data_IF_293361434114
#
_entry.id   IF_293361434114
#
_cell.length_a   1.000
_cell.length_b   1.000
_cell.length_c   1.000
_cell.angle_alpha   90.00
_cell.angle_beta   90.00
_cell.angle_gamma   90.00
#
_symmetry.space_group_name_H-M   'P 1'
#
loop_
_entity.id
_entity.type
_entity.pdbx_description
1 polymer ?
#
# COMPACT_ATOMS: atom_id res chain seq x y z
N UNK A 1 0.54 8.54 -28.45
CA UNK A 1 0.73 7.67 -27.92
C UNK A 1 0.97 5.93 -28.46
N UNK A 2 1.68 4.94 -27.70
CA UNK A 2 1.65 4.15 -28.50
C UNK A 2 1.67 2.62 -27.76
N UNK A 3 1.01 1.51 -28.13
CA UNK A 3 1.48 0.33 -26.86
C UNK A 3 2.59 -0.73 -27.48
N UNK A 4 2.97 -1.35 -26.90
CA UNK A 4 4.65 -2.08 -26.72
C UNK A 4 3.98 -3.47 -26.70
N UNK A 5 4.34 -4.29 -27.60
CA UNK A 5 3.76 -5.52 -27.45
C UNK A 5 4.28 -6.77 -26.90
N UNK A 6 5.46 -6.74 -26.71
CA UNK A 6 6.71 -7.29 -25.70
C UNK A 6 7.49 -8.08 -26.50
N UNK A 7 7.38 -7.76 -28.24
CA UNK A 7 8.26 -8.71 -28.54
C UNK A 7 8.84 -7.69 -29.57
N UNK A 8 9.28 -5.86 -28.92
CA UNK A 8 10.24 -5.03 -29.35
C UNK A 8 9.19 -4.67 -30.88
N UNK A 9 7.92 -4.43 -31.05
CA UNK A 9 7.46 -3.69 -31.34
C UNK A 9 6.45 -2.86 -30.54
N UNK A 10 6.61 -1.87 -30.99
CA UNK A 10 5.56 -0.62 -30.56
C UNK A 10 4.75 0.09 -32.02
N UNK A 11 3.61 -0.13 -31.40
CA UNK A 11 2.20 0.34 -32.30
C UNK A 11 1.77 1.76 -31.93
N UNK A 12 1.87 2.66 -32.84
CA UNK A 12 1.36 4.23 -32.50
C UNK A 12 -0.44 3.65 -32.64
N UNK A 13 -0.71 4.46 -31.00
CA UNK A 13 -2.69 4.44 -31.09
C UNK A 13 -3.16 5.67 -32.49
N UNK A 14 -2.23 6.54 -32.59
CA UNK A 14 -3.05 7.49 -33.46
C UNK A 14 -2.88 6.98 -34.93
N UNK A 15 -1.98 6.48 -35.75
CA UNK A 15 -2.20 6.17 -36.77
C UNK A 15 -1.91 4.80 -36.80
N UNK A 16 -1.33 3.91 -36.29
CA UNK A 16 -1.13 2.52 -36.62
C UNK A 16 0.27 2.06 -37.20
N UNK A 17 0.86 2.87 -37.27
CA UNK A 17 2.23 2.76 -37.51
C UNK A 17 2.78 1.80 -36.75
N UNK A 18 3.89 0.89 -37.07
CA UNK A 18 4.58 -0.12 -36.31
C UNK A 18 6.26 0.76 -36.75
N UNK A 19 6.73 0.39 -34.92
CA UNK A 19 8.47 0.33 -35.04
C UNK A 19 9.09 -0.38 -34.19
N UNK A 20 9.86 -1.07 -35.16
CA UNK A 20 10.67 -2.52 -34.25
C UNK A 20 11.68 -1.52 -33.35
N UNK A 21 11.53 -1.73 -31.92
CA UNK A 21 12.76 -1.31 -30.72
C UNK A 21 13.36 -2.08 -30.59
N UNK A 22 14.49 -2.37 -30.48
CA UNK A 22 16.07 -3.07 -30.13
C UNK A 22 16.16 -2.68 -29.30
N UNK A 23 16.00 -3.36 -27.69
CA UNK A 23 17.33 -2.87 -26.62
C UNK A 23 18.60 -2.94 -26.57
N UNK A 24 19.48 -2.09 -26.82
CA UNK A 24 21.07 -2.45 -26.31
C UNK A 24 21.40 -3.64 -25.05
N UNK A 25 20.46 -3.26 -24.10
CA UNK A 25 20.55 -3.77 -22.70
C UNK A 25 19.61 -5.01 -22.21
N UNK A 26 18.45 -3.87 -21.87
CA UNK A 26 17.51 -4.51 -21.01
C UNK A 26 16.46 -3.20 -21.51
N UNK A 27 15.25 -4.21 -21.67
CA UNK A 27 13.56 -3.99 -21.89
C UNK A 27 13.00 -3.41 -20.30
N UNK A 28 12.69 -2.18 -19.80
CA UNK A 28 12.19 -2.49 -18.50
C UNK A 28 10.65 -1.89 -18.74
N UNK A 29 10.07 -3.23 -18.09
CA UNK A 29 8.53 -3.06 -17.66
C UNK A 29 8.19 -2.60 -16.95
N UNK A 30 7.74 -1.15 -16.75
CA UNK A 30 6.95 -0.39 -15.62
C UNK A 30 5.78 -0.58 -15.48
N UNK A 31 5.19 -1.71 -16.25
CA UNK A 31 3.39 -1.53 -16.15
C UNK A 31 3.42 -2.73 -15.09
N UNK A 32 4.27 -3.80 -14.46
CA UNK A 32 3.80 -5.07 -13.98
C UNK A 32 3.27 -4.45 -12.71
N UNK A 33 3.70 -4.22 -12.17
CA UNK A 33 2.65 -3.34 -10.59
C UNK A 33 1.52 -2.99 -11.16
N UNK A 34 1.15 -1.98 -12.18
CA UNK A 34 -0.29 -1.26 -13.23
C UNK A 34 -1.38 -0.98 -11.79
N UNK A 35 -1.32 0.29 -11.35
CA UNK A 35 -2.25 0.94 -10.87
C UNK A 35 -3.67 0.69 -11.12
N UNK A 36 -4.68 -0.18 -10.73
CA UNK A 36 -6.54 0.33 -11.21
C UNK A 36 -6.95 1.45 -10.37
N UNK A 37 -7.27 2.69 -10.99
CA UNK A 37 -8.08 3.52 -10.38
C UNK A 37 -9.37 3.76 -10.60
N UNK A 38 -10.20 4.11 -9.98
CA UNK A 38 -11.87 4.34 -10.18
C UNK A 38 -12.15 5.67 -11.78
N UNK A 39 -11.11 5.98 -11.61
CA UNK A 39 -11.35 6.95 -13.05
C UNK A 39 -11.19 6.21 -14.87
N UNK A 40 -10.36 5.05 -14.38
CA UNK A 40 -9.58 4.71 -15.45
C UNK A 40 -10.69 3.38 -16.03
N UNK A 41 -11.06 2.87 -14.46
CA UNK A 41 -11.58 1.36 -14.81
C UNK A 41 -13.60 1.49 -14.51
N UNK A 42 -14.30 1.49 -15.29
CA UNK A 42 -15.79 0.74 -14.43
C UNK A 42 -15.81 0.20 -12.93
N UNK A 43 -16.54 0.62 -12.48
CA UNK A 43 -17.31 -0.04 -11.08
C UNK A 43 -17.31 -1.48 -11.62
N UNK A 44 -17.45 -2.31 -10.25
CA UNK A 44 -17.10 -3.64 -10.75
C UNK A 44 -18.47 -4.53 -10.37
N UNK A 45 -19.53 -3.32 -10.76
CA UNK A 45 -21.34 -3.33 -10.26
C UNK A 45 -21.88 -2.73 -11.19
N UNK A 46 -23.16 -2.85 -11.74
CA UNK A 46 -24.08 -1.98 -12.80
C UNK A 46 -24.86 -1.24 -11.58
N UNK A 47 -25.25 -0.03 -12.06
CA UNK A 47 -26.08 0.90 -12.02
C UNK A 47 -27.60 0.94 -12.51
N UNK A 48 -28.26 1.63 -12.03
CA UNK A 48 -30.14 1.97 -12.70
C UNK A 48 -29.51 3.03 -13.57
N UNK A 49 -30.12 2.66 -14.54
CA UNK A 49 -30.48 4.40 -15.14
C UNK A 49 -31.03 5.25 -14.36
N UNK A 50 -30.18 6.46 -14.40
CA UNK A 50 -30.68 7.92 -13.67
C UNK A 50 -29.81 7.49 -11.97
N UNK A 51 -28.97 6.79 -12.08
CA UNK A 51 -28.53 6.71 -10.39
C UNK A 51 -27.60 7.68 -10.59
N UNK A 52 -26.58 8.55 -10.08
CA UNK A 52 -25.93 9.62 -9.63
C UNK A 52 -24.82 9.25 -9.48
N UNK A 53 -23.97 8.12 -10.00
CA UNK A 53 -22.75 6.92 -9.74
C UNK A 53 -21.43 7.78 -10.63
N UNK A 54 -20.70 8.86 -9.40
CA UNK A 54 -19.13 8.96 -10.38
C UNK A 54 -18.00 8.13 -9.82
N UNK A 55 -16.70 8.28 -10.34
CA UNK A 55 -15.66 7.94 -9.97
C UNK A 55 -15.10 9.42 -8.94
N UNK A 56 -14.51 8.50 -8.10
CA UNK A 56 -13.51 9.33 -6.96
C UNK A 56 -13.30 10.97 -7.11
N UNK A 57 -12.69 10.67 -8.40
CA UNK A 57 -12.06 12.34 -9.24
C UNK A 57 -12.72 13.36 -9.64
N UNK A 58 -13.92 12.10 -9.52
CA UNK A 58 -15.68 13.40 -10.41
C UNK A 58 -15.99 14.16 -9.04
N UNK A 59 -15.62 13.93 -7.61
CA UNK A 59 -16.20 14.33 -6.56
C UNK A 59 -15.83 15.93 -6.34
N UNK A 60 -14.36 16.13 -7.03
CA UNK A 60 -14.03 17.30 -6.99
C UNK A 60 -15.07 18.54 -8.09
N UNK A 61 -15.88 18.01 -9.24
CA UNK A 61 -16.41 18.39 -10.05
C UNK A 61 -17.99 18.74 -9.54
N UNK A 62 -18.31 18.41 -8.71
CA UNK A 62 -19.69 18.47 -8.37
C UNK A 62 -20.22 19.68 -7.86
N UNK A 63 -21.17 20.63 -8.74
CA UNK A 63 -21.71 21.74 -8.98
C UNK A 63 -22.96 21.71 -8.60
N UNK A 64 -23.53 21.01 -7.54
CA UNK A 64 -24.97 20.60 -6.99
C UNK A 64 -24.78 20.48 -5.51
N UNK A 65 -25.84 20.70 -4.53
CA UNK A 65 -25.95 19.89 -3.50
C UNK A 65 -26.98 18.36 -3.92
N UNK A 66 -25.97 17.20 -2.74
CA UNK A 66 -26.69 15.87 -2.98
C UNK A 66 -27.37 16.23 -1.25
N UNK A 67 -28.51 15.50 -1.10
CA UNK A 67 -29.34 14.97 0.24
C UNK A 67 -28.42 13.85 0.99
N UNK A 68 -27.52 13.34 0.38
CA UNK A 68 -26.79 12.09 0.83
C UNK A 68 -25.27 11.83 -0.12
N UNK A 69 -24.04 11.20 0.37
CA UNK A 69 -22.91 10.91 -0.01
C UNK A 69 -22.50 9.27 0.24
N UNK A 70 -22.55 8.92 -0.78
CA UNK A 70 -22.51 7.34 -0.79
C UNK A 70 -21.22 6.94 -0.82
N UNK A 71 -20.23 6.72 -0.48
CA UNK A 71 -18.98 6.17 -0.34
C UNK A 71 -18.45 4.77 -0.83
N UNK A 72 -18.41 4.27 -1.47
CA UNK A 72 -18.19 2.74 -2.06
C UNK A 72 -16.16 2.37 -1.95
N UNK A 73 -16.09 1.87 -0.84
CA UNK A 73 -14.82 1.53 -0.87
C UNK A 73 -14.31 1.77 1.24
N UNK A 74 -13.65 0.88 1.15
CA UNK A 74 -12.76 1.28 2.61
C UNK A 74 -11.23 1.38 2.85
N UNK A 75 -10.68 1.77 1.20
CA UNK A 75 -9.29 1.74 1.42
C UNK A 75 -9.02 3.30 1.14
N UNK A 76 -7.73 3.76 1.00
CA UNK A 76 -7.64 5.16 1.06
C UNK A 76 -8.18 6.05 0.31
N UNK A 77 -8.52 5.24 -1.04
CA UNK A 77 -9.28 6.40 -1.97
C UNK A 77 -10.55 6.58 -0.95
N UNK A 78 -11.18 5.99 -0.73
CA UNK A 78 -12.63 6.16 0.13
C UNK A 78 -12.53 6.89 1.53
N UNK A 79 -11.80 6.56 2.11
CA UNK A 79 -11.07 7.45 3.18
C UNK A 79 -10.58 9.38 2.62
N UNK A 80 -9.95 9.01 1.63
CA UNK A 80 -10.01 10.42 1.07
C UNK A 80 -11.05 11.07 0.70
N UNK A 81 -12.00 10.77 -0.30
CA UNK A 81 -13.29 11.07 -0.56
C UNK A 81 -14.13 11.61 0.80
N UNK A 82 -13.96 10.60 1.62
CA UNK A 82 -14.73 11.05 3.46
C UNK A 82 -14.11 12.22 3.47
N UNK A 83 -12.89 12.20 3.81
CA UNK A 83 -11.99 13.53 4.37
C UNK A 83 -12.31 14.99 3.78
N UNK A 84 -12.35 14.70 1.98
CA UNK A 84 -12.35 15.70 1.10
C UNK A 84 -14.00 16.39 1.31
N UNK A 85 -14.74 15.50 1.86
CA UNK A 85 -16.39 15.93 1.80
C UNK A 85 -16.53 16.49 3.55
N UNK A 86 -15.66 16.44 4.11
CA UNK A 86 -15.76 16.46 5.66
C UNK A 86 -15.05 17.91 6.17
N UNK A 87 -14.14 18.14 4.95
CA UNK A 87 -12.95 19.46 4.85
C UNK A 87 -13.55 20.41 4.13
N UNK A 88 -14.46 19.91 3.13
CA UNK A 88 -15.61 20.53 2.51
C UNK A 88 -16.71 20.77 3.16
N UNK A 89 -16.80 21.01 4.34
CA UNK A 89 -18.23 21.31 5.52
C UNK A 89 -19.70 20.51 5.02
N UNK A 90 -19.44 19.06 4.36
CA UNK A 90 -20.80 17.86 4.35
C UNK A 90 -20.41 17.94 5.81
N UNK A 91 -21.90 17.34 6.65
CA UNK A 91 -22.49 17.30 7.56
C UNK A 91 -21.96 15.95 7.25
N UNK A 92 -21.68 14.89 8.61
CA UNK A 92 -20.99 13.18 8.49
C UNK A 92 -22.01 12.94 8.67
N UNK A 93 -23.18 13.32 9.05
CA UNK A 93 -24.67 12.43 9.17
C UNK A 93 -25.44 12.47 7.77
N UNK A 94 -24.92 12.97 6.62
CA UNK A 94 -25.12 12.87 5.48
C UNK A 94 -24.41 11.48 4.63
N UNK A 95 -23.25 11.44 4.66
CA UNK A 95 -22.47 10.57 4.51
C UNK A 95 -22.33 9.52 4.74
N UNK A 96 -22.80 8.09 3.71
CA UNK A 96 -22.78 6.44 4.12
C UNK A 96 -21.42 6.17 3.68
N UNK A 97 -20.80 5.28 4.35
CA UNK A 97 -19.85 4.43 4.22
C UNK A 97 -19.98 3.35 3.62
N UNK A 98 -19.59 2.91 2.81
CA UNK A 98 -19.65 1.24 2.49
C UNK A 98 -18.19 0.71 3.03
N UNK A 99 -17.94 -0.12 3.89
CA UNK A 99 -16.76 -0.67 4.20
C UNK A 99 -16.97 -2.13 4.33
N UNK A 100 -16.53 -2.87 3.17
CA UNK A 100 -16.44 -4.32 2.93
C UNK A 100 -15.94 -4.96 3.85
N UNK A 101 -14.50 -4.22 4.09
CA UNK A 101 -13.64 -4.65 4.75
C UNK A 101 -12.74 -3.47 5.78
N UNK A 102 -12.65 -3.35 7.23
CA UNK A 102 -11.73 -2.47 7.08
C UNK A 102 -10.31 -2.35 7.58
N UNK A 103 -9.58 -1.50 7.24
CA UNK A 103 -8.19 -1.80 6.55
C UNK A 103 -7.25 -0.76 7.36
N UNK A 104 -6.34 -1.39 8.22
CA UNK A 104 -5.54 -0.91 8.73
C UNK A 104 -4.42 0.11 7.73
N UNK A 105 -3.99 1.33 8.19
CA UNK A 105 -3.17 2.71 7.77
C UNK A 105 -1.64 2.45 8.69
N UNK A 106 -0.73 2.85 7.78
CA UNK A 106 0.48 3.21 8.25
C UNK A 106 0.11 4.91 9.10
N UNK A 107 1.03 5.56 10.02
CA UNK A 107 0.69 6.67 10.48
C UNK A 107 2.04 7.28 9.87
N UNK A 108 1.25 8.14 8.92
CA UNK A 108 2.24 9.01 8.56
C UNK A 108 3.26 10.15 8.79
N UNK A 109 2.96 9.76 9.99
CA UNK A 109 4.24 10.71 11.29
C UNK A 109 6.06 9.46 11.01
N UNK A 110 5.47 7.93 10.78
CA UNK A 110 6.43 7.59 10.68
C UNK A 110 7.48 7.41 9.61
N UNK A 111 6.37 7.61 8.41
CA UNK A 111 7.43 8.17 6.92
C UNK A 111 8.10 9.39 6.40
N UNK A 112 7.93 10.29 7.61
CA UNK A 112 8.66 11.62 7.33
C UNK A 112 10.41 11.70 7.83
N UNK A 113 10.94 11.94 6.06
CA UNK A 113 12.64 11.46 5.82
C UNK A 113 13.22 11.77 7.52
N UNK A 114 14.41 11.46 7.29
CA UNK A 114 15.14 11.29 8.71
C UNK A 114 15.22 10.61 9.58
N UNK A 115 15.65 10.99 11.04
CA UNK A 115 15.33 10.43 12.40
C UNK A 115 13.94 9.71 12.51
N UNK A 116 12.81 10.66 12.09
CA UNK A 116 11.34 10.18 12.58
C UNK A 116 11.12 8.64 12.23
N UNK A 117 11.47 8.94 10.75
CA UNK A 117 11.52 7.29 10.00
C UNK A 117 12.32 6.10 10.56
N UNK A 118 13.16 6.53 10.71
CA UNK A 118 14.41 5.54 11.84
C UNK A 118 13.94 5.33 13.03
N UNK A 119 13.41 6.10 13.79
CA UNK A 119 12.83 6.02 14.82
C UNK A 119 11.51 4.98 14.63
N UNK A 120 10.92 5.24 13.72
CA UNK A 120 9.13 4.27 13.53
C UNK A 120 9.81 2.71 13.08
N UNK A 121 10.93 2.56 12.49
CA UNK A 121 11.60 1.16 11.61
C UNK A 121 12.04 0.96 13.63
N UNK A 122 12.94 1.51 14.12
CA UNK A 122 13.23 0.91 15.51
C UNK A 122 12.23 0.14 16.26
N UNK A 123 10.89 1.19 16.58
CA UNK A 123 10.14 0.94 17.10
C UNK A 123 9.46 -0.42 16.72
N UNK A 124 9.03 -0.49 15.16
CA UNK A 124 8.62 -2.18 14.79
C UNK A 124 9.45 -3.01 14.62
N UNK A 125 10.88 -2.70 15.05
CA UNK A 125 11.67 -3.88 15.22
C UNK A 125 11.75 -4.22 16.82
N UNK A 126 11.07 -3.37 17.60
CA UNK A 126 11.33 -3.91 18.89
C UNK A 126 9.73 -4.59 19.02
N UNK A 127 8.47 -4.47 18.42
CA UNK A 127 7.74 -4.89 18.89
C UNK A 127 7.76 -6.11 18.06
N UNK A 128 8.42 -6.19 16.61
CA UNK A 128 8.58 -7.87 15.87
C UNK A 128 9.31 -8.87 16.58
N UNK A 129 10.51 -7.92 17.69
CA UNK A 129 11.45 -8.80 18.51
C UNK A 129 10.62 -9.64 19.31
N UNK A 130 9.35 -9.24 20.32
CA UNK A 130 8.60 -9.73 21.27
C UNK A 130 7.66 -10.86 20.85
N UNK A 131 7.04 -10.40 19.72
CA UNK A 131 5.66 -10.71 19.31
C UNK A 131 5.64 -12.40 18.91
N UNK A 132 4.29 -13.13 19.49
CA UNK A 132 4.77 -14.60 19.04
C UNK A 132 3.58 -14.80 17.84
N UNK A 133 2.82 -13.54 17.30
CA UNK A 133 2.11 -14.37 16.27
C UNK A 133 1.71 -12.76 15.80
N UNK A 134 1.36 -12.77 14.16
CA UNK A 134 0.82 -11.97 13.46
C UNK A 134 0.40 -10.79 13.84
N UNK A 135 -1.13 -11.30 14.66
CA UNK A 135 -2.15 -10.34 15.40
C UNK A 135 -1.51 -9.79 16.30
N UNK A 136 -0.18 -10.14 16.93
CA UNK A 136 0.00 -9.39 18.32
C UNK A 136 1.49 -8.65 17.21
N UNK A 137 2.24 -8.57 16.25
CA UNK A 137 2.98 -7.75 15.73
C UNK A 137 1.63 -6.49 15.54
N UNK A 138 0.53 -6.68 14.96
CA UNK A 138 -0.50 -5.64 14.24
C UNK A 138 -0.85 -5.06 16.07
N UNK A 139 -1.01 -5.79 16.92
CA UNK A 139 -1.55 -5.06 18.51
C UNK A 139 -0.32 -4.18 18.55
N UNK A 140 0.79 -4.47 18.79
CA UNK A 140 2.11 -3.76 19.09
C UNK A 140 2.10 -3.03 18.13
N UNK A 141 1.99 -2.62 16.53
CA UNK A 141 2.20 -1.83 15.91
C UNK A 141 1.05 -0.46 16.23
N UNK A 142 -0.29 -1.02 16.35
CA UNK A 142 -1.58 -0.02 17.06
C UNK A 142 -1.09 0.76 18.00
N UNK A 143 -0.24 -0.28 19.62
CA UNK A 143 -0.19 0.57 20.82
C UNK A 143 1.08 1.45 20.73
N UNK A 144 1.96 1.52 19.49
CA UNK A 144 2.88 2.13 19.77
C UNK A 144 2.93 3.58 18.52
N UNK A 145 1.50 3.55 17.81
CA UNK A 145 1.08 4.27 16.68
C UNK A 145 1.36 4.19 15.36
N UNK A 146 1.99 3.03 15.20
CA UNK A 146 2.84 2.76 13.94
C UNK A 146 1.77 2.48 13.13
N UNK A 147 0.49 1.86 13.15
CA UNK A 147 -0.56 1.51 12.70
C UNK A 147 -2.09 2.27 13.09
N UNK A 148 -2.79 2.51 12.25
CA UNK A 148 -4.04 3.59 12.65
C UNK A 148 -5.22 2.22 12.29
N UNK A 149 -6.14 2.73 13.25
CA UNK A 149 -7.66 1.99 12.22
C UNK A 149 -8.31 3.22 12.54
N UNK A 150 -9.38 2.80 12.19
CA UNK A 150 -10.93 4.20 11.97
C UNK A 150 -12.35 4.05 13.30
N UNK A 151 -12.13 2.62 12.74
CA UNK A 151 -13.17 2.10 14.00
C UNK A 151 -12.51 1.10 15.06
N UNK A 152 -12.41 1.23 16.39
CA UNK A 152 -12.28 1.00 17.24
C UNK A 152 -12.69 -0.54 17.81
N UNK A 153 -13.50 -0.29 17.63
CA UNK A 153 -14.85 -1.69 17.92
C UNK A 153 -14.55 -2.43 16.58
N UNK A 154 -14.27 -2.04 15.60
CA UNK A 154 -13.69 -3.28 14.30
C UNK A 154 -12.64 -3.85 13.91
N UNK A 155 -12.07 -4.93 13.83
CA UNK A 155 -10.87 -5.17 14.05
C UNK A 155 -10.13 -5.25 12.17
N UNK A 156 -9.58 -4.42 11.84
CA UNK A 156 -9.55 -4.62 9.88
C UNK A 156 -8.40 -5.91 10.28
N UNK A 157 -8.98 -6.49 8.79
CA UNK A 157 -8.32 -7.53 8.25
C UNK A 157 -7.84 -7.21 6.92
N UNK A 158 -7.62 -5.84 6.83
CA UNK A 158 -6.96 -5.50 5.55
C UNK A 158 -5.90 -4.70 5.75
N UNK A 159 -4.91 -5.08 5.06
CA UNK A 159 -3.57 -4.22 5.18
C UNK A 159 -2.80 -4.29 3.44
N UNK A 160 -2.71 -2.59 3.00
CA UNK A 160 -1.92 -2.37 1.61
C UNK A 160 -1.20 -1.21 1.62
N UNK A 161 -0.87 -0.97 3.14
CA UNK A 161 0.35 0.36 3.26
C UNK A 161 0.26 1.44 2.44
N UNK A 162 -1.03 1.85 2.77
CA UNK A 162 -1.81 3.36 2.60
C UNK A 162 -0.98 3.98 4.00
N UNK A 163 -1.21 5.42 4.15
CA UNK A 163 -1.08 5.77 5.16
C UNK A 163 -1.83 6.83 5.39
N UNK A 164 -1.81 7.39 6.29
CA UNK A 164 -2.65 8.46 7.19
C UNK A 164 -2.52 9.05 8.31
N UNK A 165 -2.85 10.24 8.90
CA UNK A 165 -2.40 11.06 10.19
C UNK A 165 -3.41 10.28 11.36
N UNK A 166 -3.15 10.88 12.45
CA UNK A 166 -4.18 10.58 13.34
C UNK A 166 -5.45 11.91 13.29
N UNK A 167 -5.09 12.98 13.29
CA UNK A 167 -6.11 13.81 12.69
C UNK A 167 -7.34 13.49 11.48
N UNK A 168 -6.51 12.83 10.62
CA UNK A 168 -7.36 12.45 9.16
C UNK A 168 -8.05 11.56 10.04
N UNK A 169 -7.49 10.24 11.00
CA UNK A 169 -8.88 9.55 11.51
C UNK A 169 -9.48 9.87 12.45
N UNK A 170 -9.45 11.11 13.09
CA UNK A 170 -10.25 11.17 14.37
C UNK A 170 -11.55 12.01 13.32
N UNK A 171 -10.95 13.14 12.40
CA UNK A 171 -11.99 13.88 11.09
C UNK A 171 -12.75 12.20 10.73
N UNK A 172 -12.21 11.19 10.35
CA UNK A 172 -13.08 9.81 9.49
C UNK A 172 -14.02 9.13 10.73
N UNK A 173 -13.97 9.53 12.25
CA UNK A 173 -14.69 8.76 13.07
C UNK A 173 -15.74 9.59 13.52
N UNK A 174 -15.80 10.91 12.91
CA UNK A 174 -17.19 11.37 12.95
C UNK A 174 -18.61 10.71 12.17
N UNK A 175 -18.13 10.33 11.09
CA UNK A 175 -18.95 9.53 10.14
C UNK A 175 -19.66 8.07 10.47
N UNK A 176 -20.48 8.30 11.51
CA UNK A 176 -21.27 6.99 11.92
C UNK A 176 -21.84 6.22 10.98
N UNK A 177 -22.27 6.89 9.96
CA UNK A 177 -22.87 5.57 9.13
C UNK A 177 -22.15 4.72 8.55
N UNK A 178 -21.58 3.52 9.16
CA UNK A 178 -21.29 2.75 8.14
C UNK A 178 -21.79 1.51 8.04
N UNK A 179 -21.73 1.12 6.55
CA UNK A 179 -22.55 0.02 6.17
C UNK A 179 -21.27 -1.11 6.11
N UNK A 180 -21.05 -2.25 6.67
CA UNK A 180 -20.60 -3.33 6.71
C UNK A 180 -21.33 -4.53 6.17
N UNK A 181 -22.18 -4.66 5.22
CA UNK A 181 -22.67 -5.91 4.27
C UNK A 181 -22.20 -6.68 3.16
N UNK A 182 -20.54 -6.68 3.14
CA UNK A 182 -19.77 -6.52 2.32
C UNK A 182 -20.11 -5.86 0.86
N UNK A 183 -19.54 -6.38 -0.35
CA UNK A 183 -19.36 -5.79 -1.48
C UNK A 183 -20.60 -5.09 -2.43
N UNK A 184 -20.18 -4.11 -2.81
CA UNK A 184 -21.69 -3.65 -3.62
C UNK A 184 -21.75 -4.91 -4.73
N UNK A 185 -22.93 -5.09 -4.76
CA UNK A 185 -23.52 -5.99 -6.51
C UNK A 185 -24.03 -5.42 -7.30
N UNK A 186 -25.01 -4.61 -6.80
CA UNK A 186 -25.44 -3.19 -7.80
C UNK A 186 -26.20 -2.40 -6.95
N UNK A 187 -26.23 -1.19 -7.72
CA UNK A 187 -27.22 0.19 -7.35
C UNK A 187 -28.65 0.20 -8.08
N UNK A 188 -29.62 -0.51 -7.67
CA UNK A 188 -31.01 -0.37 -8.25
C UNK A 188 -32.21 0.95 -7.87
N UNK A 189 -32.76 1.56 -8.45
CA UNK A 189 -33.75 2.54 -8.07
C UNK A 189 -34.05 2.65 -6.34
N UNK A 190 -34.29 1.46 -5.70
CA UNK A 190 -34.94 1.61 -4.58
C UNK A 190 -33.84 0.85 -3.48
N UNK A 191 -32.64 0.70 -3.90
CA UNK A 191 -31.83 -0.05 -3.21
C UNK A 191 -30.30 -0.39 -3.43
N UNK A 192 -29.38 -0.22 -2.77
CA UNK A 192 -28.20 -0.28 -2.72
C UNK A 192 -27.90 -1.85 -2.22
N UNK A 193 -27.71 -2.85 -3.34
CA UNK A 193 -27.64 -4.38 -2.62
C UNK A 193 -26.39 -4.91 -2.89
N UNK A 194 -26.12 -5.11 -1.43
CA UNK A 194 -24.68 -5.88 -1.17
C UNK A 194 -24.56 -7.09 -1.16
N UNK A 195 -23.15 -8.11 -0.88
CA UNK A 195 -23.48 -9.39 -1.19
C UNK A 195 -24.08 -9.90 0.28
N UNK A 196 -23.84 -9.12 1.69
CA UNK A 196 -25.01 -9.67 2.69
C UNK A 196 -26.16 -8.74 3.33
N UNK A 197 -26.62 -8.32 2.13
CA UNK A 197 -27.97 -7.44 2.36
C UNK A 197 -28.35 -6.27 1.62
N UNK A 198 -29.03 -5.65 1.88
CA UNK A 198 -29.37 -4.36 0.92
C UNK A 198 -29.53 -3.35 1.96
N UNK A 199 -29.52 -1.47 1.62
CA UNK A 199 -29.92 -0.53 2.18
C UNK A 199 -30.37 0.07 1.05
N UNK A 200 -31.62 1.12 1.71
CA UNK A 200 -32.56 2.07 0.75
C UNK A 200 -31.91 3.16 -0.18
N UNK A 201 -31.97 3.13 -1.17
CA UNK A 201 -31.53 4.70 -1.99
C UNK A 201 -32.37 5.33 -1.67
N UNK A 202 -32.10 6.92 -1.60
CA UNK A 202 -32.30 8.51 -1.61
C UNK A 202 -32.72 8.89 -2.68
N UNK A 203 -33.77 9.34 -3.15
CA UNK A 203 -33.70 10.80 -4.61
C UNK A 203 -32.53 12.06 -3.90
N UNK A 204 -31.67 12.16 -4.98
CA UNK A 204 -30.78 13.29 -4.82
C UNK A 204 -29.33 12.58 -4.10
N UNK A 205 -29.08 11.08 -3.91
CA UNK A 205 -28.09 11.02 -3.67
C UNK A 205 -27.04 10.94 -5.05
N UNK A 206 -25.78 11.24 -4.01
CA UNK A 206 -24.55 10.96 -4.81
C UNK A 206 -23.61 9.65 -4.47
N UNK A 207 -23.64 8.90 -5.12
CA UNK A 207 -22.47 7.28 -5.39
C UNK A 207 -21.48 7.51 -5.80
N UNK A 208 -20.08 7.43 -5.25
CA UNK A 208 -18.88 7.84 -5.42
C UNK A 208 -17.84 6.57 -5.18
N UNK A 209 -17.56 6.21 -6.63
CA UNK A 209 -16.97 4.85 -6.79
C UNK A 209 -15.35 5.40 -6.08
N UNK A 210 -15.18 4.49 -4.71
CA UNK A 210 -13.68 4.26 -4.83
C UNK A 210 -13.03 2.68 -4.58
N UNK A 211 -14.28 1.71 -5.19
CA UNK A 211 -14.16 0.31 -5.01
C UNK A 211 -12.47 -0.26 -5.88
N UNK A 212 -12.09 0.66 -7.08
CA UNK A 212 -10.80 0.01 -7.30
C UNK A 212 -9.83 -0.54 -6.87
N UNK A 213 -8.93 -1.79 -7.38
CA UNK A 213 -7.95 -2.95 -6.68
C UNK A 213 -7.17 -1.90 -6.30
N UNK A 214 -6.63 -0.64 -6.60
CA UNK A 214 -5.46 -0.37 -6.60
C UNK A 214 -4.48 -0.83 -6.89
N UNK A 215 -3.39 -1.72 -6.69
CA UNK A 215 -2.08 -2.19 -6.77
C UNK A 215 -3.03 -3.79 -7.26
N UNK A 216 -2.94 -4.15 -7.95
CA UNK A 216 -3.11 -5.19 -8.48
C UNK A 216 -2.33 -6.74 -7.19
N UNK A 217 -2.95 -7.46 -6.79
CA UNK A 217 -2.42 -8.94 -6.23
C UNK A 217 -1.69 -9.81 -7.39
N UNK A 218 -0.32 -9.35 -7.92
CA UNK A 218 0.19 -10.35 -8.73
C UNK A 218 1.67 -11.22 -8.14
N UNK A 219 1.36 -12.32 -8.14
CA UNK A 219 2.71 -13.04 -7.75
C UNK A 219 3.89 -12.29 -8.25
N UNK A 220 4.83 -12.36 -7.01
CA UNK A 220 6.30 -11.56 -7.35
C UNK A 220 7.15 -12.64 -8.38
N UNK A 221 7.74 -11.82 -8.88
CA UNK A 221 8.80 -12.23 -10.09
C UNK A 221 10.10 -11.73 -10.11
N UNK A 222 11.48 -12.21 -10.21
CA UNK A 222 12.38 -11.44 -10.03
C UNK A 222 12.60 -9.97 -11.29
N UNK A 223 13.31 -8.84 -10.42
CA UNK A 223 13.64 -7.96 -10.84
C UNK A 223 14.32 -7.98 -12.16
N UNK A 224 15.19 -8.78 -12.29
CA UNK A 224 15.86 -9.07 -12.97
C UNK A 224 16.06 -10.04 -14.09
N UNK A 225 16.09 -9.87 -15.04
CA UNK A 225 16.22 -11.33 -15.95
C UNK A 225 16.40 -11.23 -17.51
N UNK A 226 17.98 -11.77 -17.59
CA UNK A 226 18.29 -11.57 -18.50
C UNK A 226 18.50 -9.95 -19.96
N UNK A 227 17.65 -10.18 -20.23
CA UNK A 227 17.58 -9.25 -21.30
C UNK A 227 16.06 -7.92 -20.74
N UNK A 228 15.49 -8.38 -19.46
CA UNK A 228 14.26 -7.76 -18.91
C UNK A 228 14.78 -7.46 -17.59
N UNK A 229 13.86 -5.69 -16.93
CA UNK A 229 13.78 -5.27 -15.52
C UNK A 229 12.45 -5.38 -15.51
N UNK A 230 12.11 -5.87 -14.64
CA UNK A 230 10.72 -6.01 -14.05
C UNK A 230 10.41 -5.12 -12.79
N UNK A 231 9.89 -4.16 -13.07
CA UNK A 231 10.20 -2.57 -11.73
C UNK A 231 9.03 -3.18 -11.10
N UNK A 232 9.13 -4.17 -9.57
CA UNK A 232 8.46 -4.06 -8.91
C UNK A 232 8.65 -3.06 -7.46
N UNK A 233 7.94 -3.26 -6.33
CA UNK A 233 8.42 -2.65 -4.96
C UNK A 233 9.82 -3.50 -4.33
N UNK A 234 10.72 -2.87 -3.86
CA UNK A 234 11.91 -3.85 -3.58
C UNK A 234 12.37 -2.95 -2.32
N UNK A 235 11.19 -2.11 -1.39
CA UNK A 235 11.73 -1.72 -0.37
C UNK A 235 10.71 -1.52 0.80
N UNK A 236 10.15 -2.33 1.94
CA UNK A 236 9.19 -2.01 2.45
C UNK A 236 8.28 -0.72 3.44
N UNK A 237 7.09 -0.52 3.10
CA UNK A 237 6.77 0.67 2.51
C UNK A 237 5.76 0.92 1.43
N UNK A 238 6.80 0.58 0.09
CA UNK A 238 6.18 0.30 -1.26
C UNK A 238 6.00 1.82 -1.29
N UNK A 239 8.05 2.18 -1.44
CA UNK A 239 7.72 3.47 -1.98
C UNK A 239 8.16 3.18 -3.72
N UNK A 240 7.84 3.84 -4.30
CA UNK A 240 8.17 3.26 -6.23
C UNK A 240 9.32 3.94 -6.82
N UNK A 241 9.08 5.29 -6.49
CA UNK A 241 9.84 5.80 -6.97
C UNK A 241 11.64 5.92 -6.28
N UNK A 242 11.45 5.37 -5.37
CA UNK A 242 12.93 5.01 -4.39
C UNK A 242 13.33 3.35 -4.89
N UNK A 243 12.69 3.11 -5.50
CA UNK A 243 12.43 1.33 -5.93
C UNK A 243 12.88 1.31 -6.99
N UNK A 244 12.67 1.87 -8.14
CA UNK A 244 13.39 2.41 -9.31
C UNK A 244 14.29 2.98 -8.90
N UNK A 245 14.89 3.51 -8.39
CA UNK A 245 16.28 4.35 -8.60
C UNK A 245 17.07 3.13 -8.05
N UNK A 246 16.82 2.28 -7.16
CA UNK A 246 17.84 1.59 -6.36
C UNK A 246 18.09 0.34 -7.45
N UNK A 247 16.72 0.35 -8.23
CA UNK A 247 16.87 -0.94 -9.11
C UNK A 247 17.54 -0.67 -10.32
N UNK A 248 17.93 0.49 -10.91
CA UNK A 248 18.75 1.34 -11.74
C UNK A 248 19.72 1.28 -11.27
N UNK A 249 20.40 1.48 -9.77
CA UNK A 249 21.45 1.82 -9.19
C UNK A 249 22.42 0.19 -9.15
N UNK A 250 21.61 -0.51 -9.16
CA UNK A 250 21.86 -2.17 -8.79
C UNK A 250 22.34 -2.59 -10.12
N UNK A 251 21.47 -2.24 -10.97
CA UNK A 251 21.84 -2.52 -12.54
C UNK A 251 23.08 -2.12 -13.26
N UNK A 252 23.49 -0.66 -12.84
CA UNK A 252 24.69 -0.10 -13.23
C UNK A 252 25.63 -0.76 -12.94
N UNK A 253 25.63 -1.00 -10.94
CA UNK A 253 27.30 -1.32 -10.27
C UNK A 253 27.16 -2.91 -10.32
N UNK A 254 26.08 -3.87 -10.82
CA UNK A 254 26.13 -5.32 -10.19
C UNK A 254 25.93 -5.93 -11.38
N UNK A 255 26.97 -6.75 -12.04
CA UNK A 255 26.90 -7.41 -13.05
C UNK A 255 26.05 -8.77 -13.45
N UNK A 256 25.95 -9.45 -11.89
CA UNK A 256 24.96 -10.85 -12.17
C UNK A 256 23.80 -11.19 -11.34
N UNK A 257 22.61 -11.33 -12.21
CA UNK A 257 21.17 -10.90 -12.26
C UNK A 257 20.44 -11.66 -10.99
N UNK A 258 21.44 -12.62 -10.36
CA UNK A 258 21.10 -13.76 -9.09
C UNK A 258 21.25 -12.46 -8.14
N UNK A 259 22.75 -12.26 -7.95
CA UNK A 259 23.50 -11.30 -7.12
C UNK A 259 22.36 -9.94 -6.56
N UNK A 260 21.99 -9.39 -8.34
CA UNK A 260 20.68 -8.06 -8.65
C UNK A 260 19.76 -8.15 -7.58
N UNK A 261 19.42 -9.36 -7.72
CA UNK A 261 17.83 -10.08 -7.26
C UNK A 261 17.94 -10.63 -5.78
N UNK A 262 18.65 -10.58 -5.41
CA UNK A 262 19.46 -10.64 -3.68
C UNK A 262 19.16 -9.55 -3.15
N UNK A 263 19.66 -8.61 -3.95
CA UNK A 263 19.79 -7.17 -3.42
C UNK A 263 18.20 -5.97 -3.81
N UNK A 264 17.45 -6.79 -4.78
CA UNK A 264 16.42 -6.12 -4.74
C UNK A 264 14.69 -6.99 -5.08
N UNK A 265 14.90 -7.68 -3.89
CA UNK A 265 13.93 -8.88 -3.97
C UNK A 265 12.28 -7.74 -3.98
N UNK A 266 11.43 -8.30 -4.44
CA UNK A 266 10.29 -8.07 -4.67
C UNK A 266 9.42 -7.97 -3.25
N UNK A 267 8.96 -6.69 -2.51
CA UNK A 267 8.16 -6.96 -1.86
C UNK A 267 6.48 -6.49 -2.41
N UNK A 268 5.53 -7.76 -2.19
CA UNK A 268 3.98 -8.04 -2.74
C UNK A 268 3.41 -6.99 -2.01
N UNK A 269 2.30 -6.92 -2.51
CA UNK A 269 1.05 -6.34 -1.48
C UNK A 269 -0.40 -7.12 -2.24
N UNK A 270 -0.11 -7.64 -1.03
CA UNK A 270 -1.13 -8.62 -1.28
C UNK A 270 -2.95 -8.37 -0.56
N UNK A 271 -2.54 -7.38 0.55
CA UNK A 271 -3.68 -6.98 1.17
C UNK A 271 -4.18 -7.73 1.74
N UNK A 272 -2.93 -8.77 2.83
CA UNK A 272 -3.42 -9.02 4.14
C UNK A 272 -2.38 -8.44 4.99
N UNK A 273 -2.60 -8.92 5.91
CA UNK A 273 -1.93 -8.46 6.99
C UNK A 273 -0.36 -9.53 7.39
N UNK A 274 -0.23 -10.82 6.86
CA UNK A 274 0.81 -11.43 6.90
C UNK A 274 2.29 -10.92 5.92
N UNK A 275 1.47 -10.08 5.12
CA UNK A 275 2.27 -8.61 4.25
C UNK A 275 3.26 -8.15 5.21
N UNK A 276 2.98 -7.87 6.28
CA UNK A 276 3.80 -7.05 7.57
C UNK A 276 4.96 -7.34 7.98
N UNK A 277 4.43 -8.94 8.34
CA UNK A 277 6.00 -9.54 8.68
C UNK A 277 6.81 -10.27 7.50
N UNK A 278 6.17 -10.35 6.41
CA UNK A 278 6.90 -10.99 4.85
C UNK A 278 7.90 -10.01 4.78
N UNK A 279 7.62 -8.88 4.49
CA UNK A 279 7.80 -7.38 3.79
C UNK A 279 8.75 -6.91 4.51
N UNK A 280 8.81 -7.07 5.77
CA UNK A 280 9.91 -6.73 6.71
C UNK A 280 11.00 -7.58 6.47
N UNK A 281 10.73 -8.91 6.55
CA UNK A 281 11.58 -9.59 6.41
C UNK A 281 12.48 -9.78 5.64
N UNK A 282 11.89 -9.15 4.41
CA UNK A 282 12.46 -9.26 3.05
C UNK A 282 13.57 -7.96 2.86
N UNK A 283 12.78 -6.77 3.22
CA UNK A 283 13.83 -5.75 4.02
C UNK A 283 14.57 -5.93 4.55
N UNK A 284 14.77 -6.24 5.62
CA UNK A 284 16.01 -6.50 6.12
C UNK A 284 16.98 -7.59 5.83
N UNK A 285 16.34 -8.25 5.28
CA UNK A 285 17.74 -9.28 4.03
C UNK A 285 18.17 -7.89 3.22
N UNK A 286 17.34 -7.70 2.40
CA UNK A 286 18.13 -6.71 1.63
C UNK A 286 18.83 -5.98 2.04
N UNK A 287 18.91 -5.11 3.08
CA UNK A 287 19.66 -4.14 3.53
C UNK A 287 21.02 -4.53 4.21
N UNK A 288 20.78 -5.96 4.65
CA UNK A 288 22.08 -6.61 5.03
C UNK A 288 23.44 -6.47 3.50
N UNK A 289 22.32 -7.14 2.71
CA UNK A 289 23.36 -7.09 1.39
C UNK A 289 24.11 -5.74 1.04
N UNK A 290 22.78 -4.65 1.17
CA UNK A 290 23.59 -2.98 1.00
C UNK A 290 24.68 -2.83 2.09
N UNK A 291 23.92 -3.06 3.26
CA UNK A 291 25.05 -2.62 4.13
C UNK A 291 26.94 -3.24 3.88
N UNK A 292 26.92 -4.47 3.27
CA UNK A 292 28.06 -5.38 2.91
C UNK A 292 28.74 -4.50 1.54
N UNK A 293 27.83 -3.47 0.66
CA UNK A 293 28.65 -3.32 -0.06
C UNK A 293 28.68 -1.53 0.09
N UNK A 294 30.29 -1.33 -0.19
CA UNK A 294 30.39 -0.45 0.21
C UNK A 294 30.20 0.98 -0.93
N UNK A 295 29.91 0.49 -2.42
CA UNK A 295 29.65 1.26 -3.39
C UNK A 295 27.66 1.82 -2.85
N UNK A 296 27.20 0.79 -2.87
CA UNK A 296 25.59 0.83 -2.56
C UNK A 296 25.07 1.39 -1.20
N UNK A 297 26.19 1.53 -0.51
CA UNK A 297 26.14 2.25 1.11
C UNK A 297 26.41 3.85 0.71
N UNK A 298 27.10 4.25 0.17
CA UNK A 298 27.07 5.73 -0.28
C UNK A 298 26.55 6.22 -1.03
N UNK A 299 26.10 5.58 -2.05
CA UNK A 299 24.43 5.83 -2.90
C UNK A 299 23.54 5.81 -2.28
N UNK A 300 23.11 5.03 -1.03
CA UNK A 300 21.81 5.21 -0.67
C UNK A 300 22.24 6.23 0.38
N UNK A 301 23.13 6.65 0.97
CA UNK A 301 23.45 7.96 1.85
C UNK A 301 23.45 9.09 0.87
N UNK A 302 23.80 9.21 0.10
CA UNK A 302 23.41 10.27 -0.98
C UNK A 302 22.40 10.16 -1.57
N UNK A 303 21.53 9.57 -1.44
CA UNK A 303 20.09 8.93 -2.13
C UNK A 303 18.99 10.05 -1.88
N UNK A 304 18.86 11.16 -2.40
CA UNK A 304 17.27 11.89 -1.72
C UNK A 304 16.27 11.46 -1.76
N UNK A 305 15.83 10.11 -2.69
CA UNK A 305 14.57 9.47 -2.40
C UNK A 305 14.39 8.10 -1.21
N UNK A 306 15.87 7.94 -0.83
CA UNK A 306 16.18 7.47 0.19
C UNK A 306 15.30 7.75 1.39
N UNK A 307 14.71 7.10 2.51
CA UNK A 307 14.30 7.53 3.59
C UNK A 307 14.45 7.59 4.72
N UNK A 308 16.05 6.79 4.52
CA UNK A 308 16.98 6.85 5.43
C UNK A 308 17.83 7.09 4.94
N UNK A 309 17.87 8.15 4.37
CA UNK A 309 19.28 8.83 3.65
C UNK A 309 20.15 9.47 5.05
N UNK A 310 21.43 9.62 4.90
CA UNK A 310 22.16 9.83 5.97
C UNK A 310 22.59 9.34 7.37
N UNK A 311 21.94 8.07 7.18
CA UNK A 311 21.59 7.08 8.16
C UNK A 311 23.37 5.91 8.51
N UNK A 312 23.89 5.97 7.39
CA UNK A 312 25.68 5.28 7.63
C UNK A 312 26.44 6.20 8.25
N UNK A 313 25.89 7.84 7.86
CA UNK A 313 27.04 9.03 8.66
C UNK A 313 26.48 9.62 9.72
N UNK A 314 27.06 9.40 10.75
CA UNK A 314 26.04 9.67 11.70
C UNK A 314 26.91 10.65 12.68
N UNK A 315 26.66 11.86 12.42
CA UNK A 315 27.60 13.40 13.55
C UNK A 315 27.55 12.79 14.62
N UNK A 316 28.89 12.62 15.14
CA UNK A 316 28.57 12.05 16.68
C UNK A 316 28.40 13.06 17.75
N UNK A 317 28.09 14.29 17.51
CA UNK A 317 26.93 15.62 17.90
C UNK A 317 25.64 15.43 17.79
N UNK A 318 25.19 14.01 16.91
CA UNK A 318 23.92 14.39 16.80
C UNK A 318 23.06 12.75 17.66
N UNK A 319 23.40 13.16 19.36
CA UNK A 319 22.78 11.89 20.29
C UNK A 319 21.44 11.40 19.74
N UNK A 320 20.41 12.28 19.23
CA UNK A 320 18.82 11.35 19.19
C UNK A 320 19.12 10.58 18.18
N UNK A 321 19.97 10.60 16.62
CA UNK A 321 20.10 9.99 15.54
C UNK A 321 20.89 8.35 16.34
N UNK A 322 21.97 8.75 16.77
CA UNK A 322 22.97 7.75 17.42
C UNK A 322 22.09 6.57 18.55
N UNK A 323 21.38 7.40 19.34
CA UNK A 323 20.09 6.07 20.28
C UNK A 323 19.72 5.66 19.31
N UNK A 324 18.82 6.26 18.59
CA UNK A 324 18.00 5.37 17.62
C UNK A 324 18.64 4.22 16.93
N UNK A 325 19.69 4.22 16.34
CA UNK A 325 20.30 3.91 15.33
C UNK A 325 21.38 2.53 16.54
N UNK A 326 21.17 2.89 17.93
CA UNK A 326 22.04 2.09 18.80
C UNK A 326 20.49 1.03 19.13
N UNK A 327 19.44 1.48 19.31
CA UNK A 327 18.40 0.40 19.14
C UNK A 327 17.68 -0.15 18.38
N UNK A 328 18.06 0.40 17.30
CA UNK A 328 17.98 -0.51 15.89
C UNK A 328 19.29 -1.55 15.61
N UNK A 329 20.43 -1.77 16.05
CA UNK A 329 21.41 -2.38 16.00
C UNK A 329 21.06 -3.36 16.71
N UNK A 330 20.68 -3.07 18.52
CA UNK A 330 20.17 -3.89 19.43
C UNK A 330 19.42 -5.18 19.22
N UNK A 331 18.09 -4.18 18.04
CA UNK A 331 16.96 -5.36 18.34
C UNK A 331 17.06 -5.75 16.90
N UNK A 332 17.84 -5.86 15.58
CA UNK A 332 17.43 -6.52 14.51
C UNK A 332 17.86 -7.57 14.38
N UNK A 333 18.93 -8.62 15.32
CA UNK A 333 19.06 -9.67 15.55
C UNK A 333 17.71 -10.66 15.88
N UNK A 334 17.33 -9.82 16.94
CA UNK A 334 16.07 -10.96 17.83
C UNK A 334 15.17 -10.97 16.59
N UNK A 335 14.64 -9.60 16.26
CA UNK A 335 13.57 -9.56 15.12
C UNK A 335 13.39 -10.23 14.24
N UNK A 336 14.88 -10.29 13.23
CA UNK A 336 14.82 -11.03 11.73
C UNK A 336 14.69 -12.70 12.34
N UNK A 337 15.25 -13.33 13.62
CA UNK A 337 14.86 -14.52 14.04
C UNK A 337 13.38 -14.47 14.29
N UNK A 338 12.83 -13.87 14.99
CA UNK A 338 11.75 -14.46 15.24
C UNK A 338 11.31 -14.19 14.27
N UNK A 339 10.68 -13.09 12.93
CA UNK A 339 10.22 -13.01 11.50
C UNK A 339 10.18 -14.37 11.10
N UNK A 340 12.01 -15.12 11.23
CA UNK A 340 11.34 -15.86 10.19
C UNK A 340 11.11 -17.56 10.98
N UNK A 341 10.90 -16.86 12.57
CA UNK A 341 10.00 -18.51 13.18
C UNK A 341 8.11 -18.14 12.70
N UNK A 342 8.45 -16.99 13.03
CA UNK A 342 6.87 -16.55 12.50
C UNK A 342 6.13 -16.95 11.23
N UNK A 343 7.26 -16.63 9.99
CA UNK A 343 6.88 -16.95 8.68
C UNK A 343 7.06 -18.63 8.54
N UNK A 344 7.78 -19.32 9.14
CA UNK A 344 7.85 -21.00 9.38
C UNK A 344 6.52 -21.53 9.65
N UNK A 345 6.04 -20.99 10.58
CA UNK A 345 4.90 -21.62 11.70
C UNK A 345 3.48 -20.78 10.36
N UNK A 346 3.94 -20.01 9.56
CA UNK A 346 2.85 -19.44 9.00
C UNK A 346 2.70 -19.91 7.50
N UNK A 347 3.68 -20.85 6.94
CA UNK A 347 4.36 -20.90 5.69
C UNK A 347 2.77 -21.57 4.68
N UNK A 348 1.63 -22.34 5.06
CA UNK A 348 0.48 -22.50 4.93
C UNK A 348 -0.73 -21.86 4.22
N UNK A 349 0.00 -20.10 4.52
CA UNK A 349 -0.90 -19.18 4.22
C UNK A 349 -0.35 -18.42 2.88
N UNK A 350 -1.30 -19.61 1.94
CA UNK A 350 -1.08 -18.91 0.82
C UNK A 350 -1.44 -17.79 0.07
N UNK A 351 -1.05 -17.38 -0.71
CA UNK A 351 -0.99 -15.62 -0.84
C UNK A 351 -3.10 -15.91 -1.54
N UNK A 352 -3.84 -15.44 -0.68
CA UNK A 352 -5.65 -15.36 -0.87
C UNK A 352 -6.76 -16.45 -0.30
N UNK A 353 -6.17 -17.07 0.93
CA UNK A 353 -7.19 -17.42 1.99
C UNK A 353 -7.23 -16.86 3.31
N UNK A 354 -7.30 -15.73 3.30
CA UNK A 354 -8.36 -15.21 4.67
C UNK A 354 -9.16 -16.39 5.11
N UNK A 355 -8.81 -17.24 5.59
CA UNK A 355 -9.57 -18.40 6.73
C UNK A 355 -10.87 -17.66 7.81
N UNK A 356 -11.97 -17.68 7.37
CA UNK A 356 -13.26 -16.98 7.85
C UNK A 356 -13.22 -17.68 9.20
N UNK A 357 -12.66 -17.52 9.86
CA UNK A 357 -12.73 -18.16 11.63
C UNK A 357 -13.51 -17.18 11.79
N UNK A 358 -15.09 -17.98 11.81
CA UNK A 358 -15.23 -17.26 12.85
C UNK A 358 -15.19 -17.22 14.24
N UNK A 359 -15.01 -16.20 14.68
CA UNK A 359 -14.43 -15.50 16.28
C UNK A 359 -16.37 -15.88 16.69
N UNK A 360 -16.72 -16.85 17.22
CA UNK A 360 -17.64 -16.79 18.15
C UNK A 360 -17.75 -16.42 19.85
N UNK A 361 -18.18 -15.33 20.30
CA UNK A 361 -18.05 -14.64 21.54
C UNK A 361 -17.36 -13.19 21.28
#
# INVERSE_FOLDING_TARGET
MSEYTGDGRVTSLLNGSQTEVRARRKVVDAGYVGSCVPSTEPPPFPAAPGIDLVPVNDLAKIDRLHTSYVIIGAGKTGADACLWLLENGVDPSVIVWIRPRDAWFFNRAGFQGGVQTLNSFATQLEVVAQAKSVEEIVQGFEATGQLLRVDLDHWPTMFRGATTTVGEVELLRKITNVVRLGHVVRIDREALVLKNGMIPTAPGCLYVDCSARGVPNRPPVPIFDRDRITLQYAIYGGQPTYSAALTAFIELVVDDDDRKNSMCSPVPITGDLIDIPRNLMTDLRVRREWFGDDQIREWMDRSRLNPTAGSASVDPGDTEKQAVLGRLLATMASASSNLEQLLADNSDVGPGLSRDRGMSR
#
